data_IF_843187113190
#
_entry.id   IF_843187113190
#
_cell.length_a   1.000
_cell.length_b   1.000
_cell.length_c   1.000
_cell.angle_alpha   90.00
_cell.angle_beta   90.00
_cell.angle_gamma   90.00
#
_symmetry.space_group_name_H-M   'P 1'
#
loop_
_entity.id
_entity.type
_entity.pdbx_description
1 polymer ?
#
# COMPACT_ATOMS: atom_id res chain seq x y z
N UNK A 1 -5.96 -13.34 -7.82
CA UNK A 1 -5.59 -13.86 -6.66
C UNK A 1 -6.37 -14.18 -5.67
N UNK A 2 -6.56 -14.68 -4.50
CA UNK A 2 -7.83 -14.37 -3.58
C UNK A 2 -7.85 -13.23 -3.20
N UNK A 3 -9.03 -12.55 -2.66
CA UNK A 3 -9.33 -11.16 -1.92
C UNK A 3 -8.03 -11.24 -0.42
N UNK A 4 -8.43 -12.39 0.19
CA UNK A 4 -7.46 -12.71 1.49
C UNK A 4 -6.01 -12.91 0.77
N UNK A 5 -5.66 -13.42 0.28
CA UNK A 5 -4.12 -13.75 -0.24
C UNK A 5 -3.75 -12.04 -0.29
N UNK A 6 -4.36 -11.05 -1.24
CA UNK A 6 -3.98 -9.92 -1.34
C UNK A 6 -3.99 -9.19 0.09
N UNK A 7 -5.03 -9.38 0.86
CA UNK A 7 -5.08 -8.81 2.11
C UNK A 7 -3.89 -9.14 3.09
N UNK A 8 -3.62 -10.20 3.54
CA UNK A 8 -2.56 -10.67 3.77
C UNK A 8 -1.00 -10.38 3.52
N UNK A 9 -1.02 -10.34 2.22
CA UNK A 9 0.83 -9.63 1.58
C UNK A 9 0.45 -8.40 1.86
N UNK A 10 -0.79 -7.60 1.97
CA UNK A 10 -0.85 -5.76 2.43
C UNK A 10 -0.53 -5.78 3.89
N UNK A 11 -1.21 -6.27 4.46
CA UNK A 11 -0.71 -6.65 6.07
C UNK A 11 0.69 -6.88 6.44
N UNK A 12 1.01 -7.69 5.77
CA UNK A 12 2.83 -7.57 5.53
C UNK A 12 3.70 -6.88 5.35
N UNK A 13 3.40 -6.12 4.32
CA UNK A 13 3.46 -4.97 3.93
C UNK A 13 3.32 -3.96 5.18
N UNK A 14 2.31 -3.21 5.75
CA UNK A 14 2.25 -2.67 6.59
C UNK A 14 2.88 -2.95 7.89
N UNK A 15 3.45 -4.20 8.20
CA UNK A 15 3.75 -4.40 9.89
C UNK A 15 5.46 -4.63 9.85
N UNK A 16 5.93 -4.86 8.23
CA UNK A 16 7.33 -5.51 8.25
C UNK A 16 8.03 -4.65 6.89
N UNK A 17 7.43 -3.86 6.61
CA UNK A 17 7.69 -3.13 5.23
C UNK A 17 8.60 -3.83 4.03
N UNK A 18 8.12 -5.21 4.17
CA UNK A 18 8.32 -6.08 3.28
C UNK A 18 7.98 -6.50 1.91
N UNK A 19 8.03 -6.58 0.81
CA UNK A 19 7.36 -6.78 -0.20
C UNK A 19 8.81 -7.75 -1.35
N UNK A 20 8.20 -8.88 -2.00
CA UNK A 20 9.45 -8.98 -2.91
C UNK A 20 8.43 -9.02 -4.06
N UNK A 21 9.11 -9.22 -5.54
CA UNK A 21 8.70 -8.63 -6.96
C UNK A 21 7.26 -9.67 -6.97
N UNK A 22 7.35 -11.02 -6.63
CA UNK A 22 6.34 -12.08 -7.05
C UNK A 22 4.80 -10.76 -6.08
N UNK A 23 5.02 -10.22 -5.12
CA UNK A 23 4.12 -10.01 -4.15
C UNK A 23 3.34 -8.30 -5.03
N UNK A 24 4.72 -7.46 -5.21
CA UNK A 24 4.17 -6.66 -5.83
C UNK A 24 3.51 -6.35 -6.97
N UNK A 25 4.12 -7.77 -8.13
CA UNK A 25 3.83 -8.15 -9.26
C UNK A 25 1.79 -8.34 -9.03
N UNK A 26 2.35 -9.22 -7.96
CA UNK A 26 0.50 -9.64 -8.14
C UNK A 26 -0.39 -8.55 -7.38
N UNK A 27 -0.31 -7.82 -6.54
CA UNK A 27 -1.24 -6.97 -5.86
C UNK A 27 -1.29 -5.38 -7.58
N UNK A 28 -0.36 -5.06 -8.45
CA UNK A 28 -0.20 -4.65 -9.42
C UNK A 28 -1.43 -5.60 -10.88
N UNK A 29 -1.64 -6.59 -10.25
CA UNK A 29 -2.46 -7.24 -11.59
C UNK A 29 -3.80 -7.60 -11.39
N UNK A 30 -4.27 -7.40 -9.97
CA UNK A 30 -5.50 -6.70 -9.60
C UNK A 30 -6.52 -5.59 -9.98
N UNK A 31 -7.53 -5.46 -10.53
CA UNK A 31 -8.29 -4.18 -10.51
C UNK A 31 -8.33 -3.32 -9.40
N UNK A 32 -8.41 -1.87 -9.68
CA UNK A 32 -8.26 -0.38 -8.47
C UNK A 32 -9.44 -1.16 -7.94
N UNK A 33 -10.46 -1.48 -8.33
CA UNK A 33 -11.71 -1.81 -7.60
C UNK A 33 -11.57 -2.52 -6.16
N UNK A 34 -10.81 -3.11 -6.50
CA UNK A 34 -10.36 -4.71 -5.27
C UNK A 34 -9.38 -3.79 -4.28
N UNK A 35 -8.84 -2.79 -5.09
CA UNK A 35 -7.57 -2.64 -3.77
C UNK A 35 -7.70 -0.97 -3.33
N UNK A 36 -9.05 -0.81 -2.60
CA UNK A 36 -9.24 -0.01 -1.28
C UNK A 36 -8.69 -0.20 0.23
N UNK A 37 -8.53 -1.62 0.53
CA UNK A 37 -7.85 -1.91 1.18
C UNK A 37 -6.25 -1.73 1.61
N UNK A 38 -5.50 -2.14 0.21
CA UNK A 38 -4.12 -1.62 0.16
C UNK A 38 -4.27 0.20 0.16
N UNK A 39 -5.24 0.92 -0.26
CA UNK A 39 -5.52 2.44 -0.25
C UNK A 39 -5.54 2.57 1.29
N UNK A 40 -6.16 1.95 2.13
CA UNK A 40 -6.89 2.59 3.51
C UNK A 40 -5.34 2.35 3.88
N UNK A 41 -4.55 1.16 3.97
CA UNK A 41 -3.73 0.57 4.63
C UNK A 41 -2.30 1.82 4.53
N UNK A 42 -2.34 2.19 2.94
CA UNK A 42 -1.49 2.96 2.71
C UNK A 42 -1.81 4.49 3.15
N UNK A 43 -3.08 4.85 3.77
CA UNK A 43 -2.74 6.28 4.04
C UNK A 43 -2.87 6.19 5.64
N UNK A 44 -3.44 5.23 6.31
CA UNK A 44 -2.92 4.49 7.95
C UNK A 44 -1.72 5.14 8.00
N UNK A 45 -0.38 4.20 6.84
CA UNK A 45 0.76 4.33 7.47
C UNK A 45 1.29 5.55 6.53
N UNK A 46 0.83 6.18 6.07
CA UNK A 46 1.56 7.82 5.93
C UNK A 46 1.27 8.49 7.29
N UNK A 47 0.02 8.32 7.13
CA UNK A 47 -0.82 8.87 8.52
C UNK A 47 0.42 9.35 9.56
N UNK A 48 0.54 7.68 10.27
CA UNK A 48 1.65 7.29 11.14
C UNK A 48 2.76 8.16 11.37
N UNK A 49 3.37 8.18 9.90
CA UNK A 49 4.67 8.42 10.10
C UNK A 49 5.06 9.50 9.79
N UNK A 50 4.25 10.73 9.16
CA UNK A 50 4.36 11.82 8.13
C UNK A 50 2.92 12.62 8.79
N UNK A 51 2.04 12.33 9.67
CA UNK A 51 1.01 13.08 9.72
C UNK A 51 0.50 13.86 8.66
N UNK A 52 -0.43 14.78 8.94
CA UNK A 52 -1.06 15.98 8.26
C UNK A 52 -0.38 16.33 7.30
N UNK A 53 1.27 16.86 7.56
CA UNK A 53 1.94 17.48 7.07
C UNK A 53 1.77 17.20 5.76
N UNK A 54 2.03 18.42 4.61
CA UNK A 54 2.43 17.80 3.44
C UNK A 54 3.67 19.02 2.82
N UNK A 55 4.63 18.16 2.65
CA UNK A 55 5.92 19.02 1.94
C UNK A 55 5.78 19.47 0.53
N UNK A 56 5.67 20.90 0.41
CA UNK A 56 5.83 21.96 -0.97
C UNK A 56 6.85 21.80 -1.69
N UNK A 57 7.04 21.11 -2.91
CA UNK A 57 8.41 21.40 -3.67
C UNK A 57 8.12 22.38 -5.14
N UNK A 58 8.61 23.28 -5.20
CA UNK A 58 8.54 24.29 -6.39
C UNK A 58 9.80 23.32 -7.54
N UNK A 59 9.08 23.06 -8.83
CA UNK A 59 9.99 22.53 -10.27
C UNK A 59 10.04 23.33 -10.97
N UNK A 60 10.93 24.25 -11.23
CA UNK A 60 11.87 24.83 -12.20
C UNK A 60 12.27 24.03 -13.46
#
# INVERSE_FOLDING_TARGET
MNQFEIKRIIDQAYDKAQLNKEDITAILAEDLANLDYLLQKADEKRDEICGDEVHLRAII
#
